data_IF_574067894750
#
_entry.id   IF_574067894750
#
_cell.length_a   1.000
_cell.length_b   1.000
_cell.length_c   1.000
_cell.angle_alpha   90.00
_cell.angle_beta   90.00
_cell.angle_gamma   90.00
#
_symmetry.space_group_name_H-M   'P 1'
#
loop_
_entity.id
_entity.type
_entity.pdbx_description
1 polymer ?
#
# COMPACT_ATOMS: atom_id res chain seq x y z
N UNK A 1 14.76 16.11 5.27
CA UNK A 1 14.96 14.42 5.35
C UNK A 1 13.88 14.14 4.55
N UNK A 2 13.69 13.03 4.21
CA UNK A 2 12.45 12.42 3.25
C UNK A 2 11.97 10.70 4.10
N UNK A 3 11.03 10.91 4.34
CA UNK A 3 10.48 9.42 4.55
C UNK A 3 9.53 8.77 3.23
N UNK A 4 9.79 7.37 3.00
CA UNK A 4 9.74 6.48 1.83
C UNK A 4 8.66 5.40 2.14
N UNK A 5 8.09 5.40 1.61
CA UNK A 5 6.40 4.27 2.44
C UNK A 5 6.14 3.29 0.84
N UNK A 6 6.81 2.30 0.83
CA UNK A 6 6.73 1.63 -0.32
C UNK A 6 5.44 0.52 0.33
N UNK A 7 4.61 0.26 -0.80
CA UNK A 7 3.27 -0.40 -0.50
C UNK A 7 2.52 -0.79 -1.90
N UNK A 8 1.29 -1.52 -1.42
CA UNK A 8 0.37 -1.56 -2.51
C UNK A 8 -0.61 -0.23 -2.39
N UNK A 9 -0.79 -0.22 -1.31
CA UNK A 9 -1.57 1.24 -1.04
C UNK A 9 -2.87 1.23 -1.72
N UNK A 10 -3.61 -0.01 -1.20
CA UNK A 10 -5.34 -0.33 -1.31
C UNK A 10 -6.00 0.65 -1.10
N UNK A 11 -5.46 1.32 0.30
CA UNK A 11 -6.13 1.59 1.37
C UNK A 11 -4.87 1.93 2.22
N UNK A 12 -5.63 3.33 3.33
CA UNK A 12 -5.10 3.91 4.04
C UNK A 12 -5.62 4.12 5.22
N UNK A 13 -5.06 3.73 6.67
CA UNK A 13 -5.64 3.81 7.75
C UNK A 13 -5.23 4.95 8.87
N UNK A 14 -6.16 5.19 9.66
CA UNK A 14 -6.20 6.28 10.49
C UNK A 14 -4.33 5.96 11.44
N UNK A 15 -3.99 4.69 11.44
CA UNK A 15 -3.38 4.61 12.55
C UNK A 15 -1.87 4.94 11.33
N UNK A 16 -2.08 4.86 10.19
CA UNK A 16 -0.88 5.17 9.38
C UNK A 16 -0.72 6.60 9.33
N UNK A 17 -1.67 7.19 9.54
CA UNK A 17 -2.11 9.02 9.93
C UNK A 17 -1.67 9.30 10.96
N UNK A 18 -1.86 8.87 12.06
CA UNK A 18 -1.36 9.15 13.74
C UNK A 18 0.20 8.74 13.41
N UNK A 19 0.24 7.82 12.85
CA UNK A 19 1.70 7.30 12.50
C UNK A 19 2.45 8.39 12.36
N UNK A 20 2.42 8.76 10.92
CA UNK A 20 3.08 9.63 10.35
C UNK A 20 3.06 11.08 10.60
N UNK A 21 1.95 11.64 11.35
CA UNK A 21 1.52 12.68 11.94
C UNK A 21 2.70 13.11 13.24
N UNK A 22 2.89 11.59 13.94
CA UNK A 22 3.56 11.53 15.04
C UNK A 22 5.15 11.70 15.11
N UNK A 23 5.39 11.26 13.56
CA UNK A 23 6.96 11.26 13.14
C UNK A 23 7.01 12.72 12.80
N UNK A 24 6.24 13.37 12.18
CA UNK A 24 6.04 14.93 11.51
C UNK A 24 6.63 16.15 12.94
N UNK A 25 5.54 15.56 14.24
CA UNK A 25 5.43 16.35 14.81
C UNK A 25 6.57 16.39 16.04
N UNK A 26 7.46 15.48 15.89
CA UNK A 26 8.44 14.99 17.14
C UNK A 26 9.45 15.08 16.91
N UNK A 27 11.23 15.63 17.01
CA UNK A 27 12.20 15.54 16.58
C UNK A 27 12.80 13.91 16.67
N UNK A 28 13.09 13.61 15.75
CA UNK A 28 13.89 12.72 15.19
C UNK A 28 14.41 11.92 16.03
N UNK A 29 14.99 12.19 17.09
CA UNK A 29 15.87 11.72 18.41
C UNK A 29 14.96 10.96 19.39
N UNK A 30 13.72 11.18 19.12
CA UNK A 30 12.39 10.66 20.36
C UNK A 30 11.75 9.83 19.30
N UNK A 31 12.07 9.04 18.19
CA UNK A 31 11.46 8.24 17.52
C UNK A 31 12.20 7.09 17.54
N UNK A 32 11.98 5.67 17.49
CA UNK A 32 13.06 4.48 17.36
C UNK A 32 12.73 3.85 16.18
N UNK A 33 13.63 3.77 16.24
CA UNK A 33 13.86 2.49 14.44
C UNK A 33 13.64 1.05 14.87
N UNK A 34 13.48 0.28 13.90
CA UNK A 34 12.79 -1.61 13.76
C UNK A 34 13.51 -2.15 15.25
N UNK A 35 14.73 -1.64 15.71
CA UNK A 35 15.70 -2.26 16.61
C UNK A 35 15.60 -1.50 17.92
N UNK A 36 14.71 -0.29 18.28
CA UNK A 36 14.40 0.17 19.20
C UNK A 36 15.44 1.13 19.91
N UNK A 37 16.69 1.37 18.63
CA UNK A 37 17.42 2.36 18.36
C UNK A 37 16.89 3.77 18.01
N UNK A 38 17.28 5.41 18.64
CA UNK A 38 16.82 6.59 18.46
C UNK A 38 17.29 7.03 17.36
N UNK A 39 16.76 7.65 16.01
CA UNK A 39 17.18 7.93 15.22
C UNK A 39 17.80 9.24 15.45
N UNK A 40 19.20 8.64 14.60
CA UNK A 40 20.60 9.48 15.23
C UNK A 40 20.76 10.82 14.08
N UNK A 41 19.75 10.77 12.95
CA UNK A 41 19.98 11.63 12.28
C UNK A 41 18.81 13.26 12.56
N UNK A 42 19.93 14.37 12.29
CA UNK A 42 19.05 15.79 12.58
C UNK A 42 18.52 16.20 11.32
N UNK A 43 17.57 16.68 11.67
CA UNK A 43 16.87 17.37 11.07
C UNK A 43 15.30 17.09 10.45
N UNK A 44 14.32 18.13 9.82
CA UNK A 44 13.18 18.21 9.82
C UNK A 44 12.55 16.53 9.03
N UNK A 45 11.54 16.08 8.40
CA UNK A 45 10.95 15.80 6.86
C UNK A 45 10.90 16.75 6.62
N UNK A 46 11.27 16.77 4.97
CA UNK A 46 11.00 17.74 4.04
C UNK A 46 9.81 17.72 3.23
N UNK A 47 9.52 16.11 2.75
CA UNK A 47 8.48 15.33 2.09
C UNK A 47 8.27 13.77 2.58
N UNK A 48 7.27 13.13 2.30
CA UNK A 48 6.93 11.82 1.85
C UNK A 48 6.95 11.37 0.76
N UNK A 49 7.26 10.24 0.55
CA UNK A 49 7.23 9.73 -0.61
C UNK A 49 6.58 8.13 -0.76
N UNK A 50 5.43 8.17 -1.50
CA UNK A 50 4.88 6.88 -1.79
C UNK A 50 5.21 6.22 -3.10
N UNK A 51 6.01 5.04 -2.34
CA UNK A 51 6.15 4.22 -3.42
C UNK A 51 4.97 3.00 -3.65
N UNK A 52 4.04 3.32 -4.60
CA UNK A 52 3.14 2.60 -4.77
C UNK A 52 3.39 1.12 -5.57
N UNK A 53 3.82 0.37 -5.04
CA UNK A 53 3.97 -0.90 -5.85
C UNK A 53 3.05 -1.89 -6.47
N UNK A 54 3.26 -2.44 -7.56
CA UNK A 54 2.55 -2.94 -8.60
C UNK A 54 1.74 -2.09 -9.44
N UNK A 55 2.29 -1.09 -9.54
CA UNK A 55 1.25 0.00 -10.12
C UNK A 55 0.61 -0.47 -11.57
N UNK A 56 1.65 -1.29 -12.16
CA UNK A 56 0.74 -1.67 -13.50
C UNK A 56 -0.32 -3.13 -13.63
N UNK A 57 -0.51 -3.52 -12.11
CA UNK A 57 -1.44 -4.40 -11.77
C UNK A 57 -2.91 -3.80 -11.11
N UNK A 58 -3.85 -4.40 -12.15
CA UNK A 58 -5.32 -3.85 -11.49
C UNK A 58 -6.75 -4.77 -11.69
N UNK A 59 -7.59 -4.95 -11.04
CA UNK A 59 -8.81 -5.68 -11.61
C UNK A 59 -8.49 -7.80 -11.34
N UNK A 60 -7.61 -7.44 -10.07
CA UNK A 60 -7.36 -8.72 -9.58
C UNK A 60 -7.90 -8.37 -8.09
N UNK A 61 -7.86 -10.09 -7.49
CA UNK A 61 -8.25 -9.99 -6.01
C UNK A 61 -6.95 -9.50 -5.23
N UNK A 62 -5.46 -9.70 -5.47
CA UNK A 62 -4.72 -8.89 -4.89
C UNK A 62 -4.42 -7.41 -4.91
N UNK A 63 -4.54 -6.69 -6.44
CA UNK A 63 -4.76 -5.76 -7.33
C UNK A 63 -5.88 -5.15 -7.47
N UNK A 64 -6.94 -4.96 -6.62
CA UNK A 64 -8.55 -4.54 -7.08
C UNK A 64 -8.80 -3.50 -7.62
N UNK A 65 -7.71 -2.29 -7.36
CA UNK A 65 -7.47 -1.04 -7.64
C UNK A 65 -6.11 -0.37 -8.53
N UNK A 66 -6.59 0.20 -9.52
CA UNK A 66 -5.59 0.23 -10.59
C UNK A 66 -4.54 1.61 -9.88
N UNK A 67 -3.72 2.15 -10.13
CA UNK A 67 -2.65 2.97 -9.40
C UNK A 67 -3.07 4.29 -9.19
N UNK A 68 -4.10 4.90 -10.31
CA UNK A 68 -4.40 6.33 -10.44
C UNK A 68 -5.44 6.04 -9.11
N UNK A 69 -6.15 5.37 -8.85
CA UNK A 69 -7.32 5.52 -7.93
C UNK A 69 -6.63 5.38 -6.36
N UNK A 70 -5.23 4.26 -6.42
CA UNK A 70 -4.29 4.53 -4.74
C UNK A 70 -3.61 5.79 -4.94
N UNK A 71 -3.21 6.46 -5.85
CA UNK A 71 -2.84 8.06 -5.96
C UNK A 71 -4.09 8.74 -5.21
N UNK A 72 -5.17 8.69 -5.78
CA UNK A 72 -5.91 9.88 -5.68
C UNK A 72 -6.10 9.73 -3.93
N UNK A 73 -6.23 8.21 -3.48
CA UNK A 73 -6.46 7.88 -1.88
C UNK A 73 -5.23 8.62 -1.43
N UNK A 74 -4.02 8.76 -1.47
CA UNK A 74 -2.96 8.65 -1.01
C UNK A 74 -3.05 11.00 -1.33
N UNK A 75 -3.07 11.34 -2.27
CA UNK A 75 -3.17 12.59 -2.33
C UNK A 75 -3.80 13.37 -1.47
N UNK A 76 -5.21 12.66 -1.13
CA UNK A 76 -6.16 13.10 -0.32
C UNK A 76 -5.35 13.01 0.76
N UNK A 77 -5.10 11.94 1.25
CA UNK A 77 -4.63 11.03 3.12
C UNK A 77 -3.50 12.39 3.12
N UNK A 78 -2.74 12.87 1.91
CA UNK A 78 -1.24 13.85 2.15
C UNK A 78 -1.08 15.01 2.43
N UNK A 79 -2.85 15.53 2.57
CA UNK A 79 -3.44 17.00 2.44
C UNK A 79 -3.09 17.40 3.59
N UNK A 80 -3.48 16.31 4.89
CA UNK A 80 -3.33 17.00 6.40
C UNK A 80 -2.06 16.55 6.63
N UNK A 81 -1.39 16.23 6.53
CA UNK A 81 0.30 15.80 6.61
C UNK A 81 1.13 16.84 7.17
N UNK A 82 0.91 18.39 6.24
CA UNK A 82 2.01 19.25 6.73
C UNK A 82 3.10 19.64 6.15
N UNK A 83 3.40 17.99 5.21
CA UNK A 83 4.33 18.11 4.65
C UNK A 83 4.22 17.88 3.12
N UNK A 84 4.62 18.19 1.61
CA UNK A 84 4.54 17.94 0.47
C UNK A 84 4.52 16.11 0.26
N UNK A 85 3.77 15.48 0.07
CA UNK A 85 4.14 14.15 -0.13
C UNK A 85 3.43 14.07 -2.24
N UNK A 86 4.76 12.94 -2.01
CA UNK A 86 5.01 12.51 -3.26
C UNK A 86 4.81 11.48 -4.21
N UNK A 87 4.05 10.62 -5.17
CA UNK A 87 3.69 9.60 -5.67
C UNK A 87 4.52 9.17 -6.84
N UNK A 88 4.38 8.06 -6.66
CA UNK A 88 5.63 7.41 -7.77
C UNK A 88 4.92 5.72 -7.21
N UNK A 89 4.82 5.69 -9.22
CA UNK A 89 4.62 4.20 -9.65
C UNK A 89 5.45 3.30 -9.69
N UNK A 90 5.26 2.26 -8.57
CA UNK A 90 6.71 0.80 -8.81
C UNK A 90 6.12 -0.12 -9.53
N UNK A 91 6.09 -0.38 -11.11
CA UNK A 91 5.87 -1.55 -11.49
C UNK A 91 6.25 -3.27 -11.00
N UNK A 92 5.12 -4.00 -11.09
CA UNK A 92 5.61 -4.91 -11.17
C UNK A 92 6.76 -5.68 -12.29
N UNK A 93 7.78 -6.03 -12.29
CA UNK A 93 8.88 -6.45 -13.25
C UNK A 93 9.26 -8.18 -12.78
N UNK A 94 8.61 -8.69 -12.15
CA UNK A 94 8.87 -10.00 -11.68
C UNK A 94 9.76 -10.62 -10.71
N UNK A 95 10.75 -11.68 -10.84
CA UNK A 95 11.60 -11.72 -9.64
C UNK A 95 12.67 -10.80 -9.97
N UNK A 96 12.83 -9.85 -9.07
CA UNK A 96 14.01 -8.90 -9.17
C UNK A 96 14.31 -9.22 -7.27
N UNK A 97 15.95 -9.46 -7.47
CA UNK A 97 16.72 -10.35 -6.45
C UNK A 97 16.63 -8.40 -5.61
N UNK A 98 16.64 -6.93 -6.19
CA UNK A 98 16.86 -6.30 -5.46
C UNK A 98 15.98 -5.47 -5.47
N UNK A 99 14.71 -5.61 -5.02
CA UNK A 99 13.63 -4.84 -5.21
C UNK A 99 13.61 -3.47 -4.44
N UNK A 100 13.95 -3.00 -3.69
CA UNK A 100 14.45 -1.47 -2.87
C UNK A 100 15.20 -0.74 -3.47
N UNK A 101 16.52 -0.98 -4.22
CA UNK A 101 17.40 -0.98 -5.44
C UNK A 101 16.49 -0.49 -6.44
N UNK A 102 15.86 -1.15 -7.48
CA UNK A 102 14.58 -1.06 -8.39
C UNK A 102 13.63 0.31 -8.09
N UNK A 103 13.37 0.14 -6.74
CA UNK A 103 12.16 1.18 -6.30
C UNK A 103 12.60 2.90 -5.83
N UNK A 104 14.30 2.83 -5.72
CA UNK A 104 14.64 4.03 -5.44
C UNK A 104 15.38 4.23 -7.01
N UNK A 105 15.58 3.66 -7.96
CA UNK A 105 16.33 3.75 -9.31
C UNK A 105 14.81 4.36 -9.87
N UNK A 106 13.70 3.74 -9.82
CA UNK A 106 12.19 4.25 -10.47
C UNK A 106 11.80 5.79 -9.91
N UNK A 107 11.89 6.13 -8.81
CA UNK A 107 11.63 6.88 -7.99
C UNK A 107 13.03 8.34 -8.11
N UNK A 108 13.94 8.02 -8.32
CA UNK A 108 14.70 9.07 -9.25
C UNK A 108 14.16 9.05 -11.02
N UNK A 109 14.01 8.17 -11.44
CA UNK A 109 14.05 8.48 -12.41
C UNK A 109 12.63 9.24 -12.90
N UNK A 110 11.39 8.73 -12.54
CA UNK A 110 10.10 9.05 -12.46
C UNK A 110 10.35 10.94 -11.84
N UNK A 111 11.34 11.25 -11.24
CA UNK A 111 10.65 12.48 -10.57
C UNK A 111 11.99 13.09 -11.27
N UNK A 112 12.51 13.01 -12.24
CA UNK A 112 13.75 13.22 -12.89
C UNK A 112 14.96 14.05 -12.44
N UNK A 113 15.22 13.48 -11.68
CA UNK A 113 16.45 13.41 -10.24
C UNK A 113 15.92 14.16 -9.15
N UNK A 114 14.81 14.99 -9.11
CA UNK A 114 14.41 15.42 -7.92
C UNK A 114 14.44 14.87 -6.57
N UNK A 115 14.25 13.51 -6.61
CA UNK A 115 14.82 12.60 -5.29
C UNK A 115 16.24 12.02 -5.77
N UNK A 116 16.88 12.17 -4.74
CA UNK A 116 18.31 10.88 -4.64
C UNK A 116 17.50 10.60 -3.11
N UNK A 117 17.37 9.20 -3.31
CA UNK A 117 17.05 8.86 -1.99
C UNK A 117 18.32 7.53 -1.56
N UNK A 118 18.88 8.12 -0.59
CA UNK A 118 20.08 7.34 0.19
C UNK A 118 20.10 7.17 1.38
N UNK A 119 20.01 5.99 2.27
CA UNK A 119 20.43 5.73 3.47
C UNK A 119 20.71 6.87 4.75
N UNK A 120 21.31 7.74 4.15
CA UNK A 120 21.73 9.21 5.03
C UNK A 120 20.92 9.82 4.90
N UNK A 121 20.31 10.11 3.77
CA UNK A 121 18.65 11.31 3.82
C UNK A 121 17.42 10.51 4.06
N UNK A 122 16.71 9.38 3.84
CA UNK A 122 16.22 9.04 3.85
C UNK A 122 15.46 7.78 5.24
N UNK A 123 14.33 8.19 5.51
CA UNK A 123 13.83 6.86 6.69
C UNK A 123 12.92 5.90 5.60
N UNK A 124 12.31 4.66 6.04
CA UNK A 124 11.22 4.03 5.19
C UNK A 124 10.90 3.51 6.47
N UNK A 125 9.20 3.81 5.72
CA UNK A 125 8.55 3.29 6.65
C UNK A 125 8.00 1.79 5.97
N UNK A 126 7.75 0.71 6.69
CA UNK A 126 7.76 -0.58 6.39
C UNK A 126 7.46 -1.40 7.10
N UNK A 127 6.23 -2.27 7.58
CA UNK A 127 5.75 -3.25 8.07
C UNK A 127 6.00 -4.44 7.92
N UNK A 128 6.22 -4.84 6.54
CA UNK A 128 6.12 -5.94 5.92
C UNK A 128 7.45 -6.58 5.35
N UNK A 129 7.85 -7.91 4.93
CA UNK A 129 9.07 -8.13 4.83
C UNK A 129 10.05 -7.75 3.92
N UNK A 130 9.68 -6.89 3.13
CA UNK A 130 10.07 -6.39 1.90
C UNK A 130 11.38 -5.21 2.42
N UNK A 131 11.06 -4.83 4.03
CA UNK A 131 11.83 -4.13 4.73
C UNK A 131 12.95 -4.37 5.26
N UNK A 132 13.34 -5.71 4.73
CA UNK A 132 14.21 -6.72 4.83
C UNK A 132 15.40 -5.80 3.78
N UNK A 133 14.96 -6.09 2.52
CA UNK A 133 15.63 -5.36 0.99
C UNK A 133 16.30 -3.98 1.47
N UNK A 134 15.61 -3.34 2.10
CA UNK A 134 15.95 -1.65 2.32
C UNK A 134 16.83 -1.58 3.64
N UNK A 135 16.92 -2.46 4.40
CA UNK A 135 17.65 -2.44 5.30
C UNK A 135 19.26 -3.01 5.23
N UNK A 136 18.87 -3.96 4.54
CA UNK A 136 20.34 -5.00 3.42
C UNK A 136 20.95 -3.76 3.00
N UNK A 137 19.93 -2.83 2.14
CA UNK A 137 20.72 -1.59 1.40
C UNK A 137 21.12 -0.33 2.21
N UNK A 138 21.35 -0.63 3.93
CA UNK A 138 21.65 0.37 4.94
C UNK A 138 20.62 1.63 5.04
N UNK A 139 19.18 1.44 4.57
CA UNK A 139 18.30 1.97 4.98
C UNK A 139 17.67 2.17 6.39
N UNK A 140 17.77 3.01 7.22
CA UNK A 140 16.82 3.23 8.90
C UNK A 140 15.50 2.79 8.36
N UNK A 141 14.51 1.79 9.31
CA UNK A 141 12.94 1.53 8.89
C UNK A 141 12.27 2.01 10.32
N UNK A 142 11.90 2.23 9.88
CA UNK A 142 10.34 2.72 10.79
C UNK A 142 9.35 1.57 10.92
N UNK A 143 8.96 0.96 12.21
CA UNK A 143 8.47 -0.19 11.85
C UNK A 143 6.94 0.04 11.71
N UNK A 144 6.06 0.89 12.14
CA UNK A 144 4.48 1.44 11.36
C UNK A 144 4.18 -0.19 12.57
N UNK A 145 2.76 -0.50 11.69
CA UNK A 145 2.03 -1.92 12.50
C UNK A 145 3.12 -2.86 12.76
N UNK A 146 4.25 -3.02 12.67
CA UNK A 146 5.03 -4.26 12.99
C UNK A 146 5.48 -3.98 14.51
N UNK A 147 5.38 -5.20 15.16
CA UNK A 147 5.93 -5.11 16.72
C UNK A 147 7.06 -6.12 16.53
N UNK A 148 7.10 -7.71 16.10
CA UNK A 148 8.19 -8.18 16.14
C UNK A 148 8.17 -8.41 14.91
N UNK A 149 9.37 -8.82 14.39
CA UNK A 149 10.11 -8.85 13.04
C UNK A 149 10.32 -10.39 12.91
N UNK A 150 10.68 -11.79 13.87
CA UNK A 150 10.51 -12.73 14.28
C UNK A 150 9.23 -13.50 13.92
N UNK A 151 8.31 -13.25 14.48
CA UNK A 151 7.34 -13.55 13.89
C UNK A 151 6.08 -13.52 13.15
N UNK A 152 6.35 -11.96 12.55
CA UNK A 152 5.90 -11.40 11.50
C UNK A 152 4.74 -10.35 12.62
N UNK A 153 4.62 -10.62 13.64
CA UNK A 153 3.49 -9.75 14.15
C UNK A 153 3.28 -8.45 14.33
N UNK A 154 1.98 -8.24 14.33
CA UNK A 154 1.53 -6.63 14.25
C UNK A 154 0.50 -6.33 15.73
N UNK A 155 1.22 -4.87 15.64
CA UNK A 155 0.88 -4.37 16.80
C UNK A 155 -1.00 -3.77 16.54
N UNK A 156 -0.93 -3.34 14.95
CA UNK A 156 -1.84 -2.72 15.05
C UNK A 156 -2.74 -3.24 13.23
N UNK A 157 -3.80 -3.00 13.05
CA UNK A 157 -4.32 -3.52 11.99
C UNK A 157 -3.95 -3.16 10.34
N UNK A 158 -3.53 -4.27 9.52
CA UNK A 158 -2.84 -4.03 8.22
C UNK A 158 -3.86 -3.20 7.84
N UNK A 159 -3.61 -2.54 6.25
CA UNK A 159 -4.64 -1.89 5.73
C UNK A 159 -5.42 -2.85 4.55
N UNK A 160 -4.55 -4.04 4.37
CA UNK A 160 -5.14 -5.17 3.71
C UNK A 160 -6.28 -5.76 4.27
N UNK A 161 -6.16 -6.05 5.41
CA UNK A 161 -7.57 -6.72 6.34
C UNK A 161 -8.84 -5.95 6.55
N UNK A 162 -8.76 -4.53 6.27
CA UNK A 162 -9.60 -3.45 6.06
C UNK A 162 -10.11 -3.98 4.41
N UNK A 163 -9.39 -3.85 3.47
CA UNK A 163 -10.15 -4.19 2.49
C UNK A 163 -10.54 -5.37 2.54
N UNK A 164 -10.43 -6.81 2.82
CA UNK A 164 -10.66 -8.27 3.08
C UNK A 164 -12.39 -7.95 3.77
N UNK A 165 -12.01 -7.42 4.70
CA UNK A 165 -13.42 -6.87 5.56
C UNK A 165 -14.71 -6.05 4.28
N UNK A 166 -14.41 -4.80 4.20
CA UNK A 166 -14.87 -4.54 2.81
C UNK A 166 -15.49 -5.34 2.23
N UNK A 167 -14.72 -6.65 1.35
CA UNK A 167 -15.26 -7.76 0.28
C UNK A 167 -16.29 -8.38 1.07
N UNK A 168 -16.28 -8.59 2.38
CA UNK A 168 -17.31 -9.13 2.68
C UNK A 168 -19.09 -8.58 3.57
N UNK A 169 -18.95 -7.82 2.95
CA UNK A 169 -20.18 -6.89 3.42
C UNK A 169 -20.36 -5.82 2.57
N UNK A 170 -21.64 -5.93 1.85
CA UNK A 170 -22.43 -5.00 1.02
C UNK A 170 -22.97 -3.57 1.53
N UNK A 171 -23.15 -3.80 3.25
CA UNK A 171 -23.05 -2.33 3.61
C UNK A 171 -21.91 -1.83 4.52
N UNK A 172 -20.87 -2.22 4.06
CA UNK A 172 -19.43 -1.99 4.29
C UNK A 172 -19.35 -0.62 5.26
N UNK A 173 -19.67 0.39 4.72
CA UNK A 173 -19.51 2.02 5.61
C UNK A 173 -20.64 1.59 6.89
N UNK A 174 -21.08 0.84 7.35
CA UNK A 174 -21.78 0.70 8.66
C UNK A 174 -20.86 -0.10 9.39
N UNK A 175 -19.70 -1.17 8.81
CA UNK A 175 -18.93 -1.91 9.78
C UNK A 175 -18.07 -1.60 10.62
N UNK A 176 -17.93 -1.21 11.79
CA UNK A 176 -17.70 -0.45 12.77
C UNK A 176 -15.71 -0.72 12.95
N UNK A 177 -15.72 -2.04 12.52
CA UNK A 177 -14.33 -2.46 12.20
C UNK A 177 -13.48 -1.18 11.29
N UNK A 178 -14.61 -1.10 10.08
CA UNK A 178 -13.86 -0.66 8.59
C UNK A 178 -14.04 1.05 9.27
N UNK A 179 -15.39 1.46 9.85
CA UNK A 179 -15.35 3.02 10.62
C UNK A 179 -14.44 3.15 11.58
N UNK A 180 -13.40 2.33 12.22
CA UNK A 180 -12.64 2.80 13.35
C UNK A 180 -11.45 2.54 12.69
N UNK A 181 -10.80 1.74 11.86
CA UNK A 181 -9.29 1.49 11.55
C UNK A 181 -8.98 2.58 10.04
N UNK A 182 -10.18 2.66 9.44
CA UNK A 182 -9.99 3.43 7.74
C UNK A 182 -9.82 4.58 7.82
N UNK A 183 -9.22 5.61 7.13
CA UNK A 183 -8.64 7.00 7.43
C UNK A 183 -10.13 8.00 6.27
N UNK A 184 -10.14 9.11 7.07
CA UNK A 184 -11.54 9.51 5.93
C UNK A 184 -11.24 9.73 4.84
N UNK A 185 -9.72 9.96 4.58
CA UNK A 185 -9.65 10.11 2.73
C UNK A 185 -9.95 8.77 2.18
N UNK A 186 -8.88 7.66 2.60
CA UNK A 186 -9.12 6.63 2.13
C UNK A 186 -11.73 6.48 1.82
N UNK A 187 -11.52 7.09 2.96
CA UNK A 187 -14.20 6.93 2.99
C UNK A 187 -13.87 7.22 1.88
N UNK A 188 -13.67 8.70 1.92
CA UNK A 188 -14.14 9.59 0.72
C UNK A 188 -13.61 8.83 -0.77
N UNK A 189 -12.62 8.72 -0.87
CA UNK A 189 -12.31 8.18 -2.13
C UNK A 189 -13.29 6.78 -2.68
N UNK A 190 -13.02 6.02 -1.91
CA UNK A 190 -14.06 4.79 -1.75
C UNK A 190 -15.27 4.93 -1.84
N UNK A 191 -15.91 5.65 -1.48
CA UNK A 191 -17.74 6.17 -1.59
C UNK A 191 -17.77 6.80 -3.14
N UNK A 192 -16.31 7.63 -3.15
CA UNK A 192 -17.03 8.85 -4.64
C UNK A 192 -16.44 7.85 -5.63
N UNK A 193 -16.02 6.93 -5.59
CA UNK A 193 -15.84 6.13 -6.95
C UNK A 193 -16.27 4.88 -6.90
N UNK A 194 -17.00 4.25 -5.63
CA UNK A 194 -17.71 3.24 -5.61
C UNK A 194 -17.04 1.57 -5.46
N UNK A 195 -15.59 2.10 -5.07
CA UNK A 195 -14.76 1.11 -5.34
C UNK A 195 -14.90 -0.25 -4.37
N UNK A 196 -15.33 0.12 -3.02
CA UNK A 196 -16.34 -0.96 -2.17
C UNK A 196 -16.97 -2.42 -3.40
N UNK A 197 -17.68 -2.12 -4.03
CA UNK A 197 -18.61 -2.81 -4.91
C UNK A 197 -17.60 -3.28 -5.94
N UNK A 198 -16.76 -2.49 -6.63
CA UNK A 198 -15.64 -3.30 -7.04
C UNK A 198 -15.12 -4.45 -6.73
N UNK A 199 -14.38 -4.24 -5.18
CA UNK A 199 -13.55 -5.31 -4.77
C UNK A 199 -14.65 -6.54 -4.51
N UNK A 200 -15.64 -6.29 -4.29
CA UNK A 200 -16.80 -7.67 -3.46
C UNK A 200 -16.82 -8.26 -4.97
N UNK A 201 -17.48 -7.36 -5.50
CA UNK A 201 -17.21 -8.25 -7.08
C UNK A 201 -15.31 -9.22 -7.84
N UNK A 202 -14.56 -9.05 -7.33
CA UNK A 202 -13.66 -9.62 -7.50
C UNK A 202 -13.38 -10.47 -6.27
N UNK A 203 -13.96 -10.49 -5.30
CA UNK A 203 -13.66 -11.31 -3.99
C UNK A 203 -14.55 -12.88 -4.28
N UNK A 204 -15.80 -12.07 -4.86
CA UNK A 204 -16.98 -13.80 -5.34
C UNK A 204 -16.47 -14.54 -6.51
N UNK A 205 -15.97 -13.38 -7.32
CA UNK A 205 -15.88 -14.15 -8.67
C UNK A 205 -14.26 -15.50 -8.51
N UNK A 206 -15.17 -16.44 -8.56
CA UNK A 206 -14.23 -17.88 -8.49
C UNK A 206 -13.44 -18.11 -9.39
N UNK A 207 -13.04 -17.50 -10.86
CA UNK A 207 -12.50 -17.81 -11.99
C UNK A 207 -11.20 -16.22 -11.98
N UNK A 208 -11.26 -15.40 -10.81
CA UNK A 208 -10.37 -14.42 -10.79
C UNK A 208 -9.39 -15.11 -9.52
N UNK A 209 -8.24 -15.40 -10.50
CA UNK A 209 -6.76 -15.87 -9.51
C UNK A 209 -6.41 -14.32 -8.73
N UNK A 210 -5.46 -14.51 -7.79
CA UNK A 210 -4.85 -13.69 -6.47
C UNK A 210 -4.25 -12.90 -7.44
N UNK A 211 -3.37 -13.15 -8.34
CA UNK A 211 -2.97 -12.15 -9.63
C UNK A 211 -3.34 -11.83 -10.84
N UNK A 212 -4.25 -12.61 -10.72
CA UNK A 212 -5.29 -11.92 -12.25
C UNK A 212 -4.46 -12.96 -13.70
N UNK A 213 -3.69 -13.81 -13.39
CA UNK A 213 -3.19 -15.07 -14.21
C UNK A 213 -4.49 -16.15 -14.59
N UNK A 214 -4.97 -15.54 -15.73
CA UNK A 214 -5.67 -16.97 -16.59
C UNK A 214 -5.06 -17.84 -17.08
N UNK A 215 -3.38 -18.04 -17.12
CA UNK A 215 -3.01 -18.94 -17.92
C UNK A 215 -2.27 -20.10 -17.03
N UNK A 216 -2.22 -20.13 -16.00
CA UNK A 216 -1.33 -21.11 -15.28
C UNK A 216 -1.85 -22.47 -14.98
N UNK A 217 -3.20 -22.47 -14.88
CA UNK A 217 -4.02 -23.77 -14.30
C UNK A 217 -5.68 -23.65 -15.32
N UNK A 218 -5.47 -24.07 -17.26
CA UNK A 218 -6.82 -24.21 -17.84
C UNK A 218 -7.05 -25.42 -17.37
N UNK A 219 -8.37 -25.92 -16.83
CA UNK A 219 -9.33 -26.61 -17.18
C UNK A 219 -10.24 -26.06 -18.29
N UNK A 220 -10.16 -26.32 -19.77
CA UNK A 220 -11.22 -25.26 -20.48
C UNK A 220 -12.08 -25.38 -20.42
N UNK A 221 -12.73 -26.93 -19.70
CA UNK A 221 -14.47 -27.07 -19.86
C UNK A 221 -15.24 -25.93 -18.51
N UNK A 222 -15.01 -25.62 -17.68
CA UNK A 222 -15.53 -24.68 -16.45
C UNK A 222 -15.34 -23.47 -17.42
N UNK A 223 -15.09 -23.08 -17.96
CA UNK A 223 -14.63 -21.41 -18.50
C UNK A 223 -16.29 -21.61 -19.90
N UNK A 224 -16.29 -22.63 -20.59
CA UNK A 224 -17.52 -22.61 -21.79
C UNK A 224 -18.70 -23.06 -20.39
N UNK A 225 -18.66 -23.42 -19.23
CA UNK A 225 -20.15 -23.72 -18.62
C UNK A 225 -20.46 -22.44 -18.22
N UNK A 226 -19.38 -21.92 -17.75
CA UNK A 226 -20.15 -20.71 -16.87
C UNK A 226 -20.44 -19.47 -18.02
N UNK A 227 -20.19 -19.42 -19.12
CA UNK A 227 -20.12 -18.36 -20.50
C UNK A 227 -21.52 -18.83 -21.28
N UNK A 228 -21.85 -20.01 -20.91
CA UNK A 228 -23.68 -20.37 -20.94
C UNK A 228 -24.07 -19.86 -20.20
N UNK A 229 -24.17 -19.69 -18.87
CA UNK A 229 -24.92 -19.22 -17.89
C UNK A 229 -24.87 -17.83 -17.53
N UNK A 230 -23.72 -16.88 -17.91
CA UNK A 230 -23.66 -15.58 -18.14
C UNK A 230 -24.42 -15.04 -19.67
N UNK A 231 -24.47 -16.41 -20.71
CA UNK A 231 -25.18 -15.79 -21.76
C UNK A 231 -26.82 -15.26 -21.85
N UNK A 232 -27.25 -16.36 -20.45
CA UNK A 232 -28.62 -16.12 -20.19
C UNK A 232 -29.43 -14.97 -19.63
N UNK A 233 -28.47 -14.15 -18.95
CA UNK A 233 -28.47 -12.55 -18.50
C UNK A 233 -28.59 -11.45 -19.62
N UNK A 234 -28.11 -11.75 -21.15
CA UNK A 234 -28.21 -10.90 -21.87
C UNK A 234 -29.47 -11.24 -22.59
N UNK A 235 -30.71 -10.75 -21.80
CA UNK A 235 -31.63 -10.51 -23.20
C UNK A 235 -32.99 -9.59 -21.43
#
# INVERSE_FOLDING_TARGET
MYLLIPGRHHLLTQFQFDYLAGILNNPLQHILDINGSPIQKAGKIEAIIFAVTSANHSNTRRNPLPFYMRALSIDEFGESLGVPVYIYGIDDVGNVNNFSDYTIKRIRHESEGLFQLTPENTLVVCSTPVLEMYEHSGFTILSAELKDRTNWKYQEVLPWTIVEKISESTNWETVDFVKSNMHAASLYIWKKYNLASKVQMLFKDHMISDDGDITTTRDYNSYVRQMDEIAVLKF
#
